data_IF_159841251650
#
_entry.id   IF_159841251650
#
_cell.length_a   1.000
_cell.length_b   1.000
_cell.length_c   1.000
_cell.angle_alpha   90.00
_cell.angle_beta   90.00
_cell.angle_gamma   90.00
#
_symmetry.space_group_name_H-M   'P 1'
#
loop_
_entity.id
_entity.type
_entity.pdbx_description
1 polymer ?
#
# COMPACT_ATOMS: atom_id res chain seq x y z
N UNK A 1 52.42 -26.10 0.73
CA UNK A 1 51.88 -25.99 2.26
C UNK A 1 50.87 -24.79 2.04
N UNK A 2 49.75 -24.46 1.67
CA UNK A 2 48.63 -23.36 2.09
C UNK A 2 48.78 -23.16 3.53
N UNK A 3 49.13 -21.58 3.88
CA UNK A 3 48.60 -21.71 5.72
C UNK A 3 47.34 -21.95 5.93
N UNK A 4 47.20 -22.23 7.10
CA UNK A 4 46.04 -22.42 8.05
C UNK A 4 45.23 -21.25 7.82
N UNK A 5 45.67 -19.92 7.88
CA UNK A 5 45.66 -18.90 8.01
C UNK A 5 44.65 -18.36 6.66
N UNK A 6 44.67 -19.09 5.50
CA UNK A 6 44.33 -18.70 4.22
C UNK A 6 42.76 -19.00 4.45
N UNK A 7 42.74 -20.66 4.75
CA UNK A 7 41.55 -21.16 4.81
C UNK A 7 41.11 -20.53 6.20
N UNK A 8 40.89 -20.07 6.85
CA UNK A 8 40.21 -19.44 7.82
C UNK A 8 39.79 -18.10 7.69
N UNK A 9 40.57 -17.17 6.64
CA UNK A 9 40.55 -15.86 6.43
C UNK A 9 39.44 -16.05 4.89
N UNK A 10 39.58 -17.31 4.29
CA UNK A 10 38.63 -17.79 3.14
C UNK A 10 37.11 -17.91 3.57
N UNK A 11 37.59 -18.90 5.00
CA UNK A 11 35.92 -18.92 5.66
C UNK A 11 35.07 -18.27 5.90
N UNK A 12 35.86 -17.64 6.68
CA UNK A 12 35.10 -15.90 7.44
C UNK A 12 34.43 -15.22 6.42
N UNK A 13 34.91 -14.92 5.47
CA UNK A 13 34.54 -14.45 4.29
C UNK A 13 33.82 -14.61 3.32
N UNK A 14 33.52 -15.98 3.17
CA UNK A 14 32.17 -16.77 2.72
C UNK A 14 31.47 -16.54 3.69
N UNK A 15 31.63 -16.67 5.11
CA UNK A 15 30.28 -16.81 5.87
C UNK A 15 29.75 -15.45 5.95
N UNK A 16 30.40 -14.34 5.84
CA UNK A 16 30.03 -12.97 6.10
C UNK A 16 29.70 -12.39 4.92
N UNK A 17 30.16 -13.04 3.85
CA UNK A 17 29.03 -12.58 2.02
C UNK A 17 27.86 -13.66 1.94
N UNK A 18 27.63 -14.79 2.36
CA UNK A 18 26.60 -15.31 2.81
C UNK A 18 25.13 -14.99 3.56
N UNK A 19 26.12 -14.60 5.02
CA UNK A 19 25.00 -13.59 5.63
C UNK A 19 24.35 -12.70 5.43
N UNK A 20 25.31 -11.38 4.84
CA UNK A 20 25.25 -10.44 4.35
C UNK A 20 24.25 -9.86 3.20
N UNK A 21 24.40 -11.42 2.10
CA UNK A 21 23.53 -11.53 0.93
C UNK A 21 22.01 -11.66 1.03
N UNK A 22 20.99 -12.10 2.25
CA UNK A 22 19.90 -11.62 2.16
C UNK A 22 19.23 -10.26 2.95
N UNK A 23 20.26 -9.65 3.54
CA UNK A 23 20.13 -8.18 3.54
C UNK A 23 20.31 -7.38 2.78
N UNK A 24 21.36 -7.35 1.96
CA UNK A 24 21.43 -6.88 0.77
C UNK A 24 20.42 -6.72 0.10
N UNK A 25 19.65 -7.88 -0.41
CA UNK A 25 18.66 -8.20 -1.02
C UNK A 25 17.47 -7.64 -0.62
N UNK A 26 17.05 -8.05 0.67
CA UNK A 26 16.55 -6.83 1.21
C UNK A 26 16.09 -5.62 1.24
N UNK A 27 17.32 -4.78 1.30
CA UNK A 27 17.76 -3.33 1.11
C UNK A 27 17.57 -2.65 0.03
N UNK A 28 18.29 -3.69 -1.24
CA UNK A 28 17.76 -3.60 -2.59
C UNK A 28 16.24 -2.95 -2.99
N UNK A 29 15.57 -4.23 -2.47
CA UNK A 29 14.04 -4.81 -2.31
C UNK A 29 13.62 -3.26 -2.16
N UNK A 30 13.42 -3.18 -0.72
CA UNK A 30 13.14 -1.74 -0.30
C UNK A 30 13.61 -0.65 -1.28
N UNK A 31 14.58 -0.54 -1.48
CA UNK A 31 15.10 0.37 -2.35
C UNK A 31 14.49 0.80 -3.29
N UNK A 32 14.57 -0.42 -4.04
CA UNK A 32 13.82 -0.08 -5.36
C UNK A 32 12.14 -0.27 -5.47
N UNK A 33 11.62 -0.55 -4.72
CA UNK A 33 10.01 -0.15 -4.11
C UNK A 33 9.77 1.15 -3.81
N UNK A 34 10.71 1.65 -2.81
CA UNK A 34 10.76 3.11 -2.51
C UNK A 34 11.51 4.35 -3.39
N UNK A 35 12.01 3.95 -4.35
CA UNK A 35 12.45 4.71 -5.46
C UNK A 35 11.19 4.91 -7.25
N UNK A 36 10.40 4.01 -6.75
CA UNK A 36 9.40 4.62 -7.46
C UNK A 36 8.03 5.57 -6.84
N UNK A 37 8.68 5.88 -6.17
CA UNK A 37 7.98 7.53 -5.63
C UNK A 37 6.37 7.01 -4.67
N UNK A 38 5.97 7.20 -4.02
CA UNK A 38 4.34 6.88 -3.76
C UNK A 38 4.05 5.95 -2.68
N UNK A 39 5.04 5.55 -1.74
CA UNK A 39 4.78 4.34 -0.76
C UNK A 39 4.71 5.46 0.21
N UNK A 40 4.29 4.85 1.26
CA UNK A 40 4.31 4.66 2.84
C UNK A 40 3.52 4.21 3.72
N UNK A 41 3.79 4.22 5.17
CA UNK A 41 3.66 3.63 6.11
C UNK A 41 2.33 3.57 6.36
N UNK A 42 1.29 2.65 6.42
CA UNK A 42 0.20 2.39 6.69
C UNK A 42 0.13 1.06 7.19
N UNK A 43 -0.74 1.36 8.11
CA UNK A 43 -1.57 0.01 9.29
C UNK A 43 -2.98 0.18 8.43
N UNK A 44 -3.36 -1.32 8.41
CA UNK A 44 -5.00 -1.69 8.05
C UNK A 44 -5.65 -2.47 8.95
N UNK A 45 -6.34 -2.34 9.46
CA UNK A 45 -7.92 -2.94 10.08
C UNK A 45 -8.90 -3.51 8.55
N UNK A 46 -8.98 -4.85 8.37
CA UNK A 46 -9.91 -5.14 7.35
C UNK A 46 -10.88 -5.74 8.28
N UNK A 47 -12.14 -5.30 7.49
CA UNK A 47 -13.95 -5.42 8.26
C UNK A 47 -13.72 -5.23 9.77
N UNK A 48 -13.96 -3.71 9.92
CA UNK A 48 -14.08 -3.30 11.02
C UNK A 48 -15.18 -3.89 11.93
N UNK A 49 -15.88 -4.28 11.67
CA UNK A 49 -16.99 -5.06 11.96
C UNK A 49 -17.03 -5.94 13.02
N UNK A 50 -15.51 -6.69 12.47
CA UNK A 50 -15.20 -8.11 12.84
C UNK A 50 -14.52 -7.89 14.20
N UNK A 51 -14.54 -8.62 15.38
CA UNK A 51 -13.79 -8.54 16.70
C UNK A 51 -12.59 -9.10 16.34
N UNK A 52 -12.38 -10.09 15.28
CA UNK A 52 -10.97 -11.13 15.13
C UNK A 52 -10.14 -10.65 14.49
N UNK A 53 -10.53 -9.20 14.05
CA UNK A 53 -9.34 -8.48 13.14
C UNK A 53 -8.84 -7.19 13.69
N UNK A 54 -7.70 -7.36 13.79
CA UNK A 54 -6.45 -6.84 14.66
C UNK A 54 -5.58 -6.08 13.27
N UNK A 55 -4.99 -4.83 14.06
CA UNK A 55 -4.39 -4.12 12.91
C UNK A 55 -3.23 -4.47 12.32
N UNK A 56 -2.93 -4.75 11.60
CA UNK A 56 -2.17 -5.02 10.66
C UNK A 56 -0.45 -3.84 10.29
N UNK A 57 0.78 -3.87 10.63
CA UNK A 57 1.38 -2.75 10.11
C UNK A 57 1.59 -3.28 8.41
N UNK A 58 2.09 -2.43 7.94
CA UNK A 58 1.98 -2.46 6.30
C UNK A 58 3.11 -1.34 5.46
N UNK A 59 3.12 -1.34 4.45
CA UNK A 59 3.59 0.16 3.56
C UNK A 59 2.52 -0.36 2.68
N UNK A 60 1.93 0.84 1.99
CA UNK A 60 1.05 1.06 0.59
C UNK A 60 1.79 1.98 -0.52
N UNK A 61 1.58 1.73 -1.21
CA UNK A 61 2.12 2.08 -2.63
C UNK A 61 0.99 2.02 -3.63
N UNK A 62 1.36 3.19 -4.49
CA UNK A 62 0.42 4.05 -5.73
C UNK A 62 1.25 3.20 -6.98
N UNK A 63 0.45 2.61 -7.82
CA UNK A 63 0.70 1.86 -9.18
C UNK A 63 -0.79 2.15 -9.92
N UNK A 64 -0.23 3.16 -10.94
CA UNK A 64 -1.52 3.49 -11.81
C UNK A 64 -2.64 4.05 -10.84
N UNK A 65 -4.08 3.50 -10.74
CA UNK A 65 -5.57 3.63 -10.28
C UNK A 65 -5.78 2.38 -9.14
N UNK A 66 -4.26 2.05 -8.58
CA UNK A 66 -4.11 1.26 -7.65
C UNK A 66 -3.47 1.43 -6.49
N UNK A 67 -3.75 1.45 -5.30
CA UNK A 67 -2.89 1.36 -4.18
C UNK A 67 -2.96 -0.11 -3.47
N UNK A 68 -1.38 -0.76 -3.79
CA UNK A 68 -1.03 -1.78 -3.29
C UNK A 68 -0.91 -2.12 -2.17
N UNK A 69 -1.25 -2.46 -1.15
CA UNK A 69 -0.40 -2.79 0.15
C UNK A 69 0.01 -4.11 0.89
N UNK A 70 1.37 -4.45 1.64
CA UNK A 70 2.24 -5.40 1.83
C UNK A 70 2.63 -5.31 2.85
N UNK A 71 2.11 -6.36 3.79
CA UNK A 71 2.43 -6.63 5.86
C UNK A 71 4.06 -6.45 5.31
N UNK A 72 4.67 -5.52 6.53
CA UNK A 72 5.74 -5.75 6.60
C UNK A 72 6.24 -6.87 7.21
N UNK A 73 6.48 -7.66 7.46
CA UNK A 73 6.55 -9.11 7.93
C UNK A 73 6.44 -10.20 7.22
N UNK A 74 5.86 -9.98 6.19
CA UNK A 74 5.49 -10.76 4.91
C UNK A 74 6.76 -10.87 3.78
N UNK A 75 7.36 -12.02 4.20
CA UNK A 75 8.18 -12.17 2.86
C UNK A 75 8.07 -12.15 1.53
N UNK A 76 6.30 -12.14 1.06
CA UNK A 76 6.09 -12.08 -0.45
C UNK A 76 6.06 -11.20 -0.95
N UNK A 77 6.57 -11.35 -2.51
CA UNK A 77 6.73 -9.96 -2.71
C UNK A 77 5.29 -9.78 -3.68
N UNK A 78 4.43 -10.42 -3.10
CA UNK A 78 3.27 -10.33 -3.89
C UNK A 78 2.39 -9.04 -2.90
N UNK A 79 1.69 -8.50 -3.32
CA UNK A 79 0.46 -7.21 -2.72
C UNK A 79 -0.18 -7.79 -2.32
N UNK A 80 -1.16 -8.06 -0.10
CA UNK A 80 -2.16 -8.84 0.01
C UNK A 80 -3.08 -8.33 -0.30
N UNK A 81 -3.62 -7.31 -0.62
CA UNK A 81 -4.27 -6.30 -1.05
C UNK A 81 -4.08 -5.17 -2.13
N UNK A 82 -5.24 -5.02 -3.26
CA UNK A 82 -5.29 -3.96 -3.86
C UNK A 82 -6.96 -3.06 -3.64
N UNK A 83 -5.88 -1.92 -3.83
CA UNK A 83 -7.46 -1.01 -3.28
C UNK A 83 -7.70 -0.05 -4.23
N UNK A 84 -8.78 -0.15 -5.41
CA UNK A 84 -8.86 0.60 -6.45
C UNK A 84 -9.64 1.61 -6.39
N UNK A 85 -8.92 2.67 -6.47
CA UNK A 85 -9.65 4.27 -6.34
C UNK A 85 -10.95 4.43 -6.64
N UNK A 86 -11.45 3.90 -7.75
CA UNK A 86 -12.88 3.64 -7.96
C UNK A 86 -13.99 2.84 -7.35
N UNK A 87 -13.36 2.09 -6.37
CA UNK A 87 -13.85 1.28 -5.43
C UNK A 87 -14.20 1.53 -4.14
N UNK A 88 -13.31 2.91 -3.65
CA UNK A 88 -13.39 2.97 -2.60
C UNK A 88 -13.88 4.57 -2.20
N UNK A 89 -14.97 4.77 -1.01
CA UNK A 89 -15.16 5.87 -0.54
C UNK A 89 -15.11 6.53 0.48
N UNK A 90 -14.32 7.42 0.78
CA UNK A 90 -13.78 7.90 1.89
C UNK A 90 -15.18 8.26 3.42
N UNK A 91 -15.43 7.41 4.14
CA UNK A 91 -16.30 7.73 5.06
C UNK A 91 -16.09 8.98 6.48
N UNK A 92 -15.06 9.16 7.00
CA UNK A 92 -14.47 9.80 7.73
C UNK A 92 -12.91 9.42 8.21
N UNK A 93 -12.43 10.66 8.85
CA UNK A 93 -11.12 10.42 9.10
C UNK A 93 -11.53 11.25 10.46
N UNK A 94 -10.86 10.33 11.98
CA UNK A 94 -10.89 10.19 13.35
C UNK A 94 -9.73 10.14 13.61
N UNK A 95 -9.42 10.44 15.01
CA UNK A 95 -8.31 10.00 15.74
C UNK A 95 -8.01 8.92 16.84
N UNK A 96 -6.95 8.21 16.45
CA UNK A 96 -6.82 6.77 17.07
C UNK A 96 -7.70 6.66 18.46
N UNK A 97 -8.27 5.83 19.03
CA UNK A 97 -8.80 5.19 20.31
C UNK A 97 -7.67 4.80 21.06
N UNK A 98 -8.12 4.83 22.90
CA UNK A 98 -6.93 4.81 23.59
C UNK A 98 -6.01 3.36 23.50
N UNK A 99 -6.97 2.32 23.02
CA UNK A 99 -6.42 1.22 23.15
C UNK A 99 -5.59 0.90 21.61
N UNK A 100 -5.87 1.15 20.27
CA UNK A 100 -5.28 1.48 19.46
C UNK A 100 -3.90 2.05 19.06
N UNK A 101 -3.65 3.43 20.13
CA UNK A 101 -2.35 3.57 20.23
C UNK A 101 -1.13 3.03 20.61
N UNK A 102 -1.02 2.03 21.31
CA UNK A 102 -0.35 0.73 21.20
C UNK A 102 -0.01 0.10 19.70
N UNK A 103 -1.36 0.06 19.05
CA UNK A 103 -0.89 -0.61 17.83
C UNK A 103 -0.22 0.02 16.59
N UNK A 104 -0.70 1.13 16.61
CA UNK A 104 -0.54 2.02 16.04
C UNK A 104 0.55 3.18 16.07
N UNK A 105 1.53 3.87 15.05
CA UNK A 105 2.34 5.23 15.37
C UNK A 105 2.09 6.32 15.39
N UNK A 106 2.76 6.82 16.39
CA UNK A 106 2.38 8.33 17.17
C UNK A 106 2.07 9.40 16.06
N UNK A 107 0.76 10.09 16.45
CA UNK A 107 0.63 10.85 15.35
C UNK A 107 -0.09 10.57 14.14
N UNK A 108 -0.38 8.94 14.04
CA UNK A 108 -0.87 8.90 13.28
C UNK A 108 -2.72 9.13 13.20
N UNK A 109 -3.55 9.29 11.95
CA UNK A 109 -4.96 9.31 11.98
C UNK A 109 -5.49 8.45 11.61
N UNK A 110 -6.65 8.21 11.88
CA UNK A 110 -7.73 6.51 10.77
C UNK A 110 -8.49 7.31 10.35
N UNK A 111 -8.30 6.57 8.92
CA UNK A 111 -9.01 6.81 7.85
C UNK A 111 -9.99 5.63 7.71
N UNK A 112 -11.57 6.25 7.57
CA UNK A 112 -12.14 5.00 7.38
C UNK A 112 -13.06 5.15 5.88
N UNK A 113 -12.75 3.96 5.55
CA UNK A 113 -13.35 3.63 4.37
C UNK A 113 -14.19 2.70 3.97
N UNK A 114 -15.56 3.03 2.80
CA UNK A 114 -15.94 1.51 2.41
C UNK A 114 -15.39 0.90 0.96
N UNK A 115 -15.07 -0.19 0.95
CA UNK A 115 -14.32 -1.10 -0.13
C UNK A 115 -15.46 -1.86 -1.12
N UNK A 116 -15.99 -1.29 -2.03
CA UNK A 116 -16.59 -2.03 -3.11
C UNK A 116 -15.76 -3.60 -3.89
N UNK A 117 -16.08 -4.44 -2.98
CA UNK A 117 -15.20 -6.23 -3.35
C UNK A 117 -15.93 -6.44 -5.00
N UNK A 118 -15.07 -6.91 -5.78
CA UNK A 118 -15.16 -7.72 -6.57
C UNK A 118 -16.78 -8.87 -6.57
N UNK A 119 -17.07 -8.98 -5.81
CA UNK A 119 -17.94 -9.88 -5.48
C UNK A 119 -19.10 -9.22 -5.35
N UNK A 120 -18.99 -8.27 -5.28
CA UNK A 120 -20.25 -6.92 -4.48
C UNK A 120 -20.23 -6.19 -3.32
N UNK A 121 -19.54 -7.27 -2.32
CA UNK A 121 -20.28 -7.06 -0.63
C UNK A 121 -19.19 -5.31 -0.66
N UNK A 122 -19.82 -4.68 0.09
CA UNK A 122 -19.17 -3.71 0.59
C UNK A 122 -18.63 -4.00 1.86
N UNK A 123 -17.48 -3.51 2.25
CA UNK A 123 -16.40 -4.19 3.53
C UNK A 123 -16.17 -2.64 3.78
N UNK A 124 -15.71 -2.54 5.13
CA UNK A 124 -15.64 -1.30 6.14
C UNK A 124 -13.67 -2.11 6.51
N UNK A 125 -13.14 -0.66 5.55
CA UNK A 125 -11.71 -0.69 6.33
C UNK A 125 -11.24 0.50 7.09
N UNK A 126 -10.16 0.31 7.44
CA UNK A 126 -9.67 1.25 8.54
C UNK A 126 -8.16 1.43 8.35
N UNK A 127 -7.80 2.32 7.89
CA UNK A 127 -6.37 2.86 7.38
C UNK A 127 -5.68 4.18 8.43
N UNK A 128 -4.61 3.85 9.05
CA UNK A 128 -4.20 4.56 9.97
C UNK A 128 -2.63 4.83 9.52
N UNK A 129 -2.18 6.05 9.17
CA UNK A 129 -1.08 6.45 8.89
C UNK A 129 -1.04 8.14 9.24
N UNK A 130 0.12 8.28 8.54
CA UNK A 130 0.80 9.87 9.06
C UNK A 130 -0.53 10.79 8.50
N UNK A 131 -0.44 12.14 9.49
CA UNK A 131 -1.20 13.21 8.25
C UNK A 131 -1.15 13.70 7.03
N UNK A 132 0.57 13.79 6.77
CA UNK A 132 1.35 13.72 5.31
C UNK A 132 0.59 12.76 4.19
N UNK A 133 0.43 11.62 4.93
CA UNK A 133 0.63 10.80 3.70
C UNK A 133 -1.56 10.24 3.45
N UNK A 134 -1.95 10.96 4.78
CA UNK A 134 -3.55 10.72 4.49
C UNK A 134 -3.81 12.02 3.86
N UNK A 135 -3.00 12.88 3.42
CA UNK A 135 -3.12 14.22 2.92
C UNK A 135 -3.22 13.93 1.66
N UNK A 136 -1.67 13.10 0.69
CA UNK A 136 -1.75 12.24 -0.43
C UNK A 136 -2.60 11.51 -0.80
N UNK A 137 -2.92 10.52 0.15
CA UNK A 137 -4.45 9.18 -0.05
C UNK A 137 -5.64 9.95 -0.74
N UNK A 138 -5.71 10.73 0.13
CA UNK A 138 -7.23 11.78 -0.11
C UNK A 138 -7.43 12.85 -1.67
N UNK A 139 -6.07 13.33 -1.41
CA UNK A 139 -6.04 14.05 -3.19
C UNK A 139 -5.57 13.23 -4.15
N UNK A 140 -5.01 11.70 -3.95
CA UNK A 140 -5.13 10.50 -5.05
C UNK A 140 -6.25 10.04 -5.27
N UNK A 141 -7.46 9.88 -4.08
CA UNK A 141 -8.95 9.76 -4.22
C UNK A 141 -9.91 10.59 -5.03
N UNK A 142 -9.49 12.09 -4.51
CA UNK A 142 -10.41 12.87 -5.16
C UNK A 142 -9.85 13.35 -6.95
N UNK A 143 -8.54 12.82 -7.27
CA UNK A 143 -8.42 13.51 -8.50
C UNK A 143 -8.86 12.54 -9.26
N UNK A 144 -9.30 13.09 -11.06
CA UNK A 144 -9.96 11.98 -11.78
C UNK A 144 -9.27 10.74 -12.67
N UNK A 145 -10.01 9.96 -12.75
CA UNK A 145 -9.19 9.04 -13.34
C UNK A 145 -9.03 9.22 -15.13
N UNK A 146 -7.87 9.27 -15.33
CA UNK A 146 -7.07 9.53 -16.45
C UNK A 146 -8.00 8.19 -17.48
N UNK A 147 -9.03 8.73 -18.22
CA UNK A 147 -10.07 8.27 -19.20
C UNK A 147 -10.99 8.66 -19.35
N UNK A 148 -11.37 9.40 -18.80
CA UNK A 148 -13.17 10.12 -18.98
C UNK A 148 -13.20 11.04 -20.68
N UNK A 149 -12.57 10.21 -21.89
CA UNK A 149 -12.93 10.90 -22.41
C UNK A 149 -14.58 10.82 -22.87
N UNK A 150 -15.45 11.77 -23.04
CA UNK A 150 -16.55 12.00 -23.15
C UNK A 150 -16.82 11.29 -24.73
N UNK A 151 -17.33 10.28 -24.81
CA UNK A 151 -17.87 10.02 -26.09
C UNK A 151 -18.34 10.90 -26.30
N UNK A 152 -18.22 11.22 -27.55
CA UNK A 152 -19.11 12.51 -28.34
C UNK A 152 -19.77 11.40 -29.33
N UNK A 153 -21.31 11.26 -28.97
CA UNK A 153 -22.18 10.92 -29.39
C UNK A 153 -22.21 12.78 -30.61
N UNK A 154 -22.07 12.23 -31.40
CA UNK A 154 -22.46 12.78 -32.66
C UNK A 154 -23.69 12.36 -33.01
N UNK A 155 -25.20 12.68 -32.62
CA UNK A 155 -26.21 12.14 -32.88
C UNK A 155 -26.23 13.19 -34.15
N UNK A 156 -25.92 12.98 -35.53
CA UNK A 156 -26.29 13.70 -36.42
C UNK A 156 -27.84 13.86 -36.51
N UNK A 157 -28.49 14.96 -35.91
CA UNK A 157 -30.03 14.89 -35.85
C UNK A 157 -29.90 16.09 -36.26
N UNK A 158 -30.72 16.22 -37.38
CA UNK A 158 -31.69 17.13 -38.25
C UNK A 158 -30.60 17.94 -39.43
N UNK A 159 -30.92 17.72 -40.17
CA UNK A 159 -30.79 19.15 -41.03
C UNK A 159 -32.14 18.73 -42.18
N UNK A 160 -32.94 19.25 -42.05
CA UNK A 160 -33.94 20.08 -43.46
C UNK A 160 -34.25 18.93 -43.58
N UNK A 161 -35.87 18.65 -44.04
CA UNK A 161 -37.05 19.93 -44.46
C UNK A 161 -36.88 20.35 -45.99
N UNK A 162 -36.99 20.04 -46.67
CA UNK A 162 -37.37 20.19 -47.81
C UNK A 162 -38.09 19.38 -48.64
#
# INVERSE_FOLDING_TARGET
MVPPVIDVVVAIVVTVVVLSTPVVYVVLRVHWLTRQGGSFECSVLLNADDPQHSWVLGVARYVGEDLEWFRYYAASTRPWFQLARGRCAVIQVREPGPDEVEALFPGHRVLELDYATTDGRAEHWQLAMSVESMTGLLAWLEASPPGLSPRSTHSPAERDGV
#
